data_IF_805393889500
#
_entry.id   IF_805393889500
#
_cell.length_a   1.000
_cell.length_b   1.000
_cell.length_c   1.000
_cell.angle_alpha   90.00
_cell.angle_beta   90.00
_cell.angle_gamma   90.00
#
_symmetry.space_group_name_H-M   'P 1'
#
loop_
_entity.id
_entity.type
_entity.pdbx_description
1 polymer ?
#
# COMPACT_ATOMS: atom_id res chain seq x y z
N UNK A 1 10.26 5.97 -9.97
CA UNK A 1 10.74 6.80 -8.58
C UNK A 1 9.55 7.18 -8.12
N UNK A 2 8.77 8.02 -8.51
CA UNK A 2 7.74 8.85 -8.06
C UNK A 2 7.27 7.81 -7.51
N UNK A 3 6.28 6.89 -8.64
CA UNK A 3 5.07 6.05 -8.81
C UNK A 3 5.34 4.77 -7.68
N UNK A 4 6.56 4.53 -7.30
CA UNK A 4 6.99 3.66 -6.48
C UNK A 4 6.72 3.67 -5.12
N UNK A 5 6.85 5.53 -4.53
CA UNK A 5 6.62 5.91 -3.71
C UNK A 5 5.62 5.57 -3.17
N UNK A 6 4.60 5.77 -3.77
CA UNK A 6 3.31 5.66 -3.64
C UNK A 6 2.54 4.65 -3.16
N UNK A 7 2.88 3.49 -4.18
CA UNK A 7 2.52 2.22 -3.76
C UNK A 7 3.24 1.65 -2.08
N UNK A 8 4.77 2.42 -1.83
CA UNK A 8 5.36 2.34 -0.94
C UNK A 8 4.47 2.66 0.00
N UNK A 9 3.87 3.94 0.37
CA UNK A 9 3.09 4.54 0.94
C UNK A 9 1.58 4.10 1.74
N UNK A 10 0.89 3.24 0.56
CA UNK A 10 -0.19 2.35 0.40
C UNK A 10 0.15 1.37 1.20
N UNK A 11 1.52 0.61 0.88
CA UNK A 11 1.27 -0.60 1.73
C UNK A 11 1.79 -0.21 3.20
N UNK A 12 2.87 0.66 3.42
CA UNK A 12 2.62 1.53 4.88
C UNK A 12 1.71 1.33 5.45
N UNK A 13 0.26 1.99 5.05
CA UNK A 13 -0.50 2.36 5.84
C UNK A 13 -1.34 0.76 5.58
N UNK A 14 -1.84 -0.29 4.77
CA UNK A 14 -2.05 -1.13 4.94
C UNK A 14 -1.45 -1.92 6.41
N UNK A 15 -0.16 -2.18 6.46
CA UNK A 15 0.44 -3.30 7.09
C UNK A 15 -0.09 -2.40 8.88
N UNK A 16 -0.17 -1.07 8.44
CA UNK A 16 -0.40 -0.41 10.03
C UNK A 16 -2.00 -0.82 10.15
N UNK A 17 -3.12 -0.63 9.25
CA UNK A 17 -4.53 -0.93 9.45
C UNK A 17 -4.58 -2.30 8.56
N UNK A 18 -4.38 -3.24 8.86
CA UNK A 18 -4.37 -4.77 8.29
C UNK A 18 -5.43 -4.74 7.32
N UNK A 19 -6.70 -4.42 8.59
CA UNK A 19 -8.37 -4.81 8.36
C UNK A 19 -9.06 -3.42 7.83
N UNK A 20 -8.10 -2.48 7.62
CA UNK A 20 -8.83 -1.48 6.84
C UNK A 20 -9.28 -1.50 5.62
N UNK A 21 -10.43 -0.78 5.09
CA UNK A 21 -11.36 -1.11 4.14
C UNK A 21 -11.72 0.22 3.55
N UNK A 22 -11.06 0.94 2.40
CA UNK A 22 -11.40 2.52 2.40
C UNK A 22 -11.56 2.80 0.82
N UNK A 23 -11.73 3.69 0.06
CA UNK A 23 -11.69 4.00 -1.30
C UNK A 23 -10.66 4.71 -1.64
N UNK A 24 -10.36 4.53 -2.99
CA UNK A 24 -9.31 5.25 -3.76
C UNK A 24 -9.02 6.64 -2.85
N UNK A 25 -10.04 7.25 -2.70
CA UNK A 25 -9.89 8.92 -2.74
C UNK A 25 -10.08 8.99 -0.67
N UNK A 26 -10.75 7.94 -0.10
CA UNK A 26 -9.88 7.88 1.75
C UNK A 26 -8.54 7.47 1.51
N UNK A 27 -8.20 6.79 0.61
CA UNK A 27 -6.84 6.43 0.89
C UNK A 27 -5.64 7.44 0.62
N UNK A 28 -5.96 8.34 -0.50
CA UNK A 28 -5.54 9.48 -0.29
C UNK A 28 -5.36 10.51 0.18
N UNK A 29 -6.65 11.00 0.83
CA UNK A 29 -6.67 11.98 1.46
C UNK A 29 -6.52 11.95 2.93
N UNK A 30 -6.68 10.68 3.34
CA UNK A 30 -6.33 10.52 4.93
C UNK A 30 -5.69 9.64 5.21
N UNK A 31 -4.57 8.90 4.79
CA UNK A 31 -3.76 7.85 4.83
C UNK A 31 -2.04 8.57 4.27
N UNK A 32 -2.38 8.82 3.92
CA UNK A 32 -1.21 8.70 2.21
C UNK A 32 -0.59 10.34 2.42
N UNK A 33 -1.91 11.35 2.02
CA UNK A 33 -1.73 12.84 1.59
C UNK A 33 -1.36 12.77 0.03
N UNK A 34 -1.73 11.92 -1.23
CA UNK A 34 -1.15 12.27 -2.19
C UNK A 34 -2.48 12.17 -3.28
N UNK A 35 -2.09 12.06 -4.21
CA UNK A 35 -3.00 12.92 -5.58
C UNK A 35 -4.22 11.89 -5.43
N UNK A 36 -5.15 11.74 -5.85
CA UNK A 36 -6.01 10.50 -6.72
C UNK A 36 -5.40 9.63 -7.93
N UNK A 37 -5.30 10.54 -8.60
CA UNK A 37 -4.73 10.34 -9.74
C UNK A 37 -3.62 8.68 -9.70
N UNK A 38 -2.32 9.14 -8.59
CA UNK A 38 -1.48 8.70 -8.50
C UNK A 38 -1.73 7.54 -7.79
N UNK A 39 -2.90 7.41 -6.56
CA UNK A 39 -3.32 6.90 -5.98
C UNK A 39 -4.01 5.84 -6.62
N UNK A 40 -4.38 6.14 -7.49
CA UNK A 40 -5.69 4.70 -8.04
C UNK A 40 -4.75 4.19 -8.51
N UNK A 41 -3.45 4.65 -10.14
CA UNK A 41 -2.61 3.85 -10.23
C UNK A 41 -1.94 3.10 -9.74
N UNK A 42 -1.44 3.29 -8.64
CA UNK A 42 -0.43 2.84 -7.62
C UNK A 42 -1.39 1.32 -6.94
N UNK A 43 -2.77 1.10 -6.97
CA UNK A 43 -3.69 0.59 -6.47
C UNK A 43 -4.14 0.06 -7.44
N UNK A 44 -4.72 0.56 -8.91
CA UNK A 44 -4.39 -1.15 -9.69
C UNK A 44 -2.96 -1.70 -10.07
N UNK A 45 -2.01 -1.17 -9.46
CA UNK A 45 -0.58 -1.98 -9.46
C UNK A 45 -0.61 -2.73 -8.06
N UNK A 46 -0.75 -2.25 -7.30
CA UNK A 46 -0.54 -3.34 -6.30
C UNK A 46 -2.04 -4.36 -6.20
N UNK A 47 -3.04 -4.12 -6.74
CA UNK A 47 -3.62 -5.19 -7.24
C UNK A 47 -3.38 -6.43 -7.91
N UNK A 48 -2.85 -5.91 -9.25
CA UNK A 48 -2.09 -7.04 -10.21
C UNK A 48 -1.39 -7.65 -9.28
N UNK A 49 -0.41 -7.46 -8.27
CA UNK A 49 0.92 -7.82 -7.58
C UNK A 49 -0.20 -8.56 -6.60
N UNK A 50 -1.38 -8.53 -6.32
CA UNK A 50 -1.73 -9.38 -5.36
C UNK A 50 -2.07 -8.70 -3.61
N UNK A 51 -1.31 -7.67 -3.88
CA UNK A 51 -1.19 -7.07 -2.57
C UNK A 51 -2.78 -6.50 -1.88
N UNK A 52 -3.84 -6.14 -2.81
CA UNK A 52 -4.87 -5.23 -2.31
C UNK A 52 -5.81 -5.99 -2.63
N UNK A 53 -6.95 -6.06 -2.61
CA UNK A 53 -7.99 -6.45 -3.38
C UNK A 53 -9.55 -5.14 -3.44
N UNK A 54 -9.92 -5.14 -4.45
CA UNK A 54 -11.16 -4.10 -4.76
C UNK A 54 -12.21 -4.93 -5.09
N UNK A 55 -13.29 -4.73 -4.27
CA UNK A 55 -15.01 -4.63 -3.96
C UNK A 55 -15.85 -3.29 -4.56
N UNK A 56 -16.67 -3.49 -5.65
CA UNK A 56 -17.38 -2.92 -6.12
C UNK A 56 -18.59 -2.61 -4.79
N UNK A 57 -18.65 -1.53 -4.69
CA UNK A 57 -20.16 -0.63 -3.79
C UNK A 57 -20.89 -0.38 -4.33
N UNK A 58 -21.13 1.03 -4.88
CA UNK A 58 -21.89 1.44 -5.16
C UNK A 58 -21.34 2.53 -6.50
N UNK A 59 -22.17 3.34 -7.43
CA UNK A 59 -21.88 4.13 -8.41
C UNK A 59 -20.17 4.35 -9.16
N UNK A 60 -20.21 2.95 -9.54
CA UNK A 60 -18.66 2.39 -9.80
C UNK A 60 -17.38 2.74 -8.64
N UNK A 61 -17.89 3.08 -7.37
CA UNK A 61 -16.68 3.14 -6.45
C UNK A 61 -16.33 1.75 -6.38
N UNK A 62 -15.09 1.59 -6.36
CA UNK A 62 -14.77 0.37 -5.66
C UNK A 62 -13.56 0.75 -3.69
N UNK A 63 -13.38 -0.23 -3.03
CA UNK A 63 -13.24 -0.13 -1.42
C UNK A 63 -11.77 -1.46 -2.13
N UNK A 64 -10.86 -0.95 -1.20
CA UNK A 64 -9.89 -1.48 -1.33
C UNK A 64 -9.61 -2.23 -0.05
N UNK A 65 -8.95 -3.33 0.23
CA UNK A 65 -8.58 -3.73 1.29
C UNK A 65 -7.11 -4.52 1.33
N UNK A 66 -6.42 -5.01 2.27
CA UNK A 66 -5.37 -5.89 2.44
C UNK A 66 -5.59 -6.96 2.40
N UNK A 67 -4.62 -7.41 1.06
CA UNK A 67 -5.39 -9.02 0.71
C UNK A 67 -4.67 -9.76 1.75
N UNK A 68 -5.21 -11.11 1.75
CA UNK A 68 -5.24 -11.72 2.65
C UNK A 68 -4.37 -13.02 2.73
N UNK A 69 -3.41 -12.84 2.32
CA UNK A 69 -1.90 -13.08 1.84
C UNK A 69 -0.96 -13.32 2.88
N UNK A 70 -0.69 -14.32 4.08
CA UNK A 70 0.23 -14.31 5.02
C UNK A 70 1.14 -14.45 4.59
N UNK A 71 1.62 -14.79 3.59
CA UNK A 71 3.35 -14.61 3.22
C UNK A 71 3.59 -13.65 2.77
N UNK A 72 2.87 -12.85 1.86
CA UNK A 72 2.79 -11.60 1.28
C UNK A 72 2.84 -10.55 2.15
N UNK A 73 1.99 -10.59 3.18
CA UNK A 73 1.57 -9.79 4.31
C UNK A 73 3.38 -9.35 4.90
N UNK A 74 3.67 -11.00 5.39
CA UNK A 74 5.26 -11.03 6.47
C UNK A 74 5.94 -10.34 5.57
N UNK A 75 6.46 -10.87 4.16
CA UNK A 75 7.47 -10.11 3.40
C UNK A 75 7.45 -9.06 3.13
N UNK A 76 5.71 -8.22 2.87
CA UNK A 76 6.16 -6.67 2.75
C UNK A 76 6.66 -6.07 4.38
N UNK A 77 5.78 -6.50 5.32
CA UNK A 77 6.52 -6.08 6.81
C UNK A 77 7.81 -5.93 6.92
N UNK A 78 8.55 -7.24 6.02
CA UNK A 78 10.04 -7.14 6.71
C UNK A 78 10.75 -6.27 5.90
N UNK A 79 9.94 -6.37 4.52
CA UNK A 79 10.58 -5.28 3.52
C UNK A 79 11.02 -3.44 3.99
N UNK A 80 9.37 -3.32 4.74
CA UNK A 80 9.42 -2.06 5.15
C UNK A 80 10.40 -2.23 6.20
N UNK A 81 10.39 -3.03 6.90
CA UNK A 81 11.17 -2.77 8.47
C UNK A 81 12.96 -2.80 7.75
N UNK A 82 13.01 -3.35 7.04
CA UNK A 82 14.58 -3.47 6.29
C UNK A 82 15.10 -2.22 5.90
N UNK A 83 14.03 -1.11 5.30
CA UNK A 83 14.18 0.12 4.95
C UNK A 83 14.14 0.91 6.14
N UNK A 84 13.61 0.60 7.16
CA UNK A 84 13.89 1.65 8.71
C UNK A 84 15.22 1.34 9.41
N UNK A 85 15.96 0.20 9.28
CA UNK A 85 17.15 -0.17 9.91
C UNK A 85 18.33 1.01 9.27
N UNK A 86 18.87 1.59 9.47
CA UNK A 86 20.30 2.21 9.12
C UNK A 86 20.88 1.21 8.98
N UNK A 87 21.55 1.29 7.45
CA UNK A 87 22.62 0.15 6.93
C UNK A 87 23.92 0.47 8.21
N UNK A 88 24.16 -0.62 8.69
CA UNK A 88 25.70 -0.58 9.33
C UNK A 88 26.45 -0.11 7.97
N UNK A 89 26.94 0.93 8.65
CA UNK A 89 28.51 1.98 7.72
C UNK A 89 29.36 0.56 8.13
N UNK A 90 29.98 -0.27 7.37
CA UNK A 90 30.59 -1.62 7.55
C UNK A 90 32.29 0.10 7.13
N UNK A 91 32.67 -0.06 8.49
CA UNK A 91 34.30 0.47 7.90
C UNK A 91 35.19 -0.26 7.97
N UNK A 92 35.25 -0.39 6.96
CA UNK A 92 36.99 -1.18 6.44
C UNK A 92 38.19 -0.27 7.10
#
# INVERSE_FOLDING_TARGET
>A
MARDLVCRDIVQYLTRNSEAADTARGIAEWWIGRDLASTQEALLKLQEYGVVQSYPVQDNTFVYVYAKNPILRQSLARYLQGLIAPHPVERF
#
